data_IF_271620813763
#
_entry.id   IF_271620813763
#
_cell.length_a   1.000
_cell.length_b   1.000
_cell.length_c   1.000
_cell.angle_alpha   90.00
_cell.angle_beta   90.00
_cell.angle_gamma   90.00
#
_symmetry.space_group_name_H-M   'P 1'
#
loop_
_entity.id
_entity.type
_entity.pdbx_description
1 polymer ?
#
# COMPACT_ATOMS: atom_id res chain seq x y z
N UNK A 1 19.64 2.48 1.35
CA UNK A 1 18.67 4.55 1.63
C UNK A 1 17.59 3.81 1.83
N UNK A 2 16.61 4.48 2.25
CA UNK A 2 15.11 4.26 3.26
C UNK A 2 14.32 5.21 2.42
N UNK A 3 13.30 5.18 1.50
CA UNK A 3 12.58 6.08 1.02
C UNK A 3 12.32 7.28 1.65
N UNK A 4 12.12 8.51 1.53
CA UNK A 4 11.51 9.20 2.62
C UNK A 4 10.23 9.59 2.70
N UNK A 5 9.27 8.63 1.78
CA UNK A 5 7.59 8.28 2.21
C UNK A 5 7.84 7.26 3.35
N UNK A 6 8.24 6.27 3.28
CA UNK A 6 8.35 4.83 4.20
C UNK A 6 8.82 5.74 5.44
N UNK A 7 9.55 6.77 5.68
CA UNK A 7 9.86 7.20 7.15
C UNK A 7 8.60 7.92 7.31
N UNK A 8 8.61 9.01 6.88
CA UNK A 8 7.26 9.64 6.93
C UNK A 8 5.67 9.06 7.28
N UNK A 9 5.56 8.42 7.05
CA UNK A 9 4.18 7.59 7.05
C UNK A 9 4.82 6.41 8.60
N UNK A 10 5.48 6.37 8.77
CA UNK A 10 5.90 5.68 9.63
C UNK A 10 5.76 6.74 11.05
N UNK A 11 6.36 7.83 10.95
CA UNK A 11 6.51 9.23 11.87
C UNK A 11 4.80 9.66 12.11
N UNK A 12 3.80 9.39 10.78
CA UNK A 12 2.62 9.73 11.30
C UNK A 12 1.93 8.76 12.11
N UNK A 13 1.86 7.47 11.32
CA UNK A 13 1.26 6.45 12.04
C UNK A 13 1.62 6.36 14.07
N UNK A 14 2.82 6.29 14.33
CA UNK A 14 3.37 6.80 15.54
C UNK A 14 3.00 7.93 15.97
N UNK A 15 2.30 9.10 15.43
CA UNK A 15 1.97 10.64 15.72
C UNK A 15 0.16 10.36 15.89
N UNK A 16 -0.40 9.49 15.72
CA UNK A 16 -1.80 9.22 15.41
C UNK A 16 -2.42 10.64 14.68
N UNK A 17 -1.61 10.65 13.36
CA UNK A 17 -2.06 12.22 12.87
C UNK A 17 -2.87 11.79 11.48
N UNK A 18 -3.71 12.33 11.17
CA UNK A 18 -4.80 12.10 9.74
C UNK A 18 -3.56 11.97 8.42
N UNK A 19 -3.91 10.48 7.92
CA UNK A 19 -3.46 10.34 6.38
C UNK A 19 -3.39 11.71 5.65
N UNK A 20 -2.50 11.80 4.70
CA UNK A 20 -3.07 12.42 3.64
C UNK A 20 -4.17 11.98 2.29
N UNK A 21 -4.81 12.89 2.04
CA UNK A 21 -5.16 12.51 0.40
C UNK A 21 -5.03 10.97 -0.16
N UNK A 22 -3.78 11.05 -0.59
CA UNK A 22 -2.77 10.40 -1.68
C UNK A 22 -2.56 9.38 -0.70
N UNK A 23 -2.53 9.07 0.85
CA UNK A 23 -1.98 7.91 1.58
C UNK A 23 -3.52 7.21 1.18
N UNK A 24 -4.38 7.60 1.97
CA UNK A 24 -6.05 7.17 1.65
C UNK A 24 -6.25 6.55 -0.06
N UNK A 25 -6.06 6.58 -0.66
CA UNK A 25 -6.32 6.64 -2.27
C UNK A 25 -4.99 5.33 -2.07
N UNK A 26 -3.89 5.19 -2.27
CA UNK A 26 -2.94 4.61 -1.61
C UNK A 26 -3.94 2.86 -1.13
N UNK A 27 -4.38 3.31 -0.22
CA UNK A 27 -4.96 2.18 0.85
C UNK A 27 -5.88 1.75 -0.25
N UNK A 28 -7.16 2.53 -0.74
CA UNK A 28 -8.07 2.06 -1.48
C UNK A 28 -7.46 0.82 -2.55
N UNK A 29 -6.35 1.77 -3.66
CA UNK A 29 -6.02 0.83 -4.25
C UNK A 29 -5.52 -0.36 -4.14
N UNK A 30 -4.76 -0.56 -3.05
CA UNK A 30 -3.94 -1.85 -2.38
C UNK A 30 -4.86 -2.85 -2.04
N UNK A 31 -6.40 -2.19 -1.58
CA UNK A 31 -7.74 -2.86 -1.12
C UNK A 31 -8.17 -3.84 -2.69
N UNK A 32 -8.22 -2.80 -3.76
CA UNK A 32 -9.09 -2.85 -5.00
C UNK A 32 -7.62 -4.32 -5.34
N UNK A 33 -6.60 -4.06 -5.67
CA UNK A 33 -5.63 -5.40 -5.93
C UNK A 33 -6.11 -6.24 -5.10
N UNK A 34 -5.87 -6.24 -4.08
CA UNK A 34 -6.02 -7.39 -3.24
C UNK A 34 -7.60 -7.89 -3.26
N UNK A 35 -8.52 -7.60 -3.79
CA UNK A 35 -9.83 -7.74 -4.69
C UNK A 35 -9.85 -8.79 -5.74
N UNK A 36 -8.83 -7.80 -6.74
CA UNK A 36 -8.54 -8.25 -7.76
C UNK A 36 -7.78 -9.55 -7.53
N UNK A 37 -7.02 -10.02 -6.99
CA UNK A 37 -6.20 -11.35 -6.87
C UNK A 37 -6.96 -12.22 -5.92
N UNK A 38 -8.34 -11.86 -5.36
CA UNK A 38 -9.02 -12.78 -4.12
C UNK A 38 -8.38 -12.98 -2.83
N UNK A 39 -7.67 -11.76 -2.60
CA UNK A 39 -6.46 -12.33 -1.13
C UNK A 39 -7.90 -11.29 -0.35
N UNK A 40 -8.84 -10.53 -0.29
CA UNK A 40 -9.49 -9.84 0.13
C UNK A 40 -9.98 -10.15 1.44
N UNK A 41 -10.40 -11.21 1.20
CA UNK A 41 -11.17 -12.01 2.71
C UNK A 41 -9.90 -12.29 3.88
N UNK A 42 -8.57 -12.86 2.79
CA UNK A 42 -7.16 -12.60 3.79
C UNK A 42 -6.97 -11.50 4.75
N UNK A 43 -7.13 -10.47 3.70
CA UNK A 43 -6.66 -9.41 3.96
C UNK A 43 -7.39 -8.36 5.19
N UNK A 44 -8.81 -8.72 5.12
CA UNK A 44 -10.00 -8.37 6.10
C UNK A 44 -10.11 -9.47 7.43
N UNK A 45 -9.64 -11.04 7.11
CA UNK A 45 -9.31 -11.23 8.19
C UNK A 45 -8.55 -11.76 8.54
N UNK A 46 -7.07 -11.66 8.55
CA UNK A 46 -5.90 -11.57 8.99
C UNK A 46 -4.96 -10.71 9.14
N UNK A 47 -5.02 -9.43 8.36
CA UNK A 47 -4.55 -8.47 7.89
C UNK A 47 -3.46 -8.04 6.78
N UNK A 48 -3.18 -7.33 6.79
CA UNK A 48 -1.63 -7.27 5.79
C UNK A 48 -0.84 -7.90 6.06
N UNK A 49 -0.54 -8.22 7.40
CA UNK A 49 0.40 -9.25 8.45
C UNK A 49 0.45 -11.00 7.85
N UNK A 50 -1.14 -11.25 7.49
CA UNK A 50 -1.32 -12.39 7.13
C UNK A 50 -1.20 -12.83 5.76
N UNK A 51 -0.68 -11.88 5.18
CA UNK A 51 -0.60 -12.60 3.52
C UNK A 51 0.91 -12.74 3.58
N UNK A 52 0.98 -14.18 2.04
CA UNK A 52 2.53 -13.89 2.28
C UNK A 52 3.01 -13.37 1.46
N UNK A 53 4.72 -13.33 1.61
CA UNK A 53 5.72 -12.29 0.86
C UNK A 53 5.33 -12.85 -0.55
N UNK A 54 4.74 -13.28 -1.43
CA UNK A 54 4.47 -13.06 -2.61
C UNK A 54 3.01 -12.69 -3.17
N UNK A 55 2.09 -13.19 -2.07
CA UNK A 55 0.99 -12.39 -2.25
C UNK A 55 0.73 -10.85 -2.04
N UNK A 56 1.53 -10.37 -1.07
CA UNK A 56 2.22 -9.10 -1.20
C UNK A 56 2.83 -8.62 -1.98
N UNK A 57 3.88 -9.11 -2.74
CA UNK A 57 4.60 -8.63 -3.24
C UNK A 57 4.07 -8.61 -4.41
N UNK A 58 3.17 -9.62 -5.60
CA UNK A 58 2.00 -9.30 -6.32
C UNK A 58 1.42 -8.07 -6.38
N UNK A 59 0.99 -7.81 -5.33
CA UNK A 59 0.14 -6.41 -4.96
C UNK A 59 0.65 -5.18 -4.62
N UNK A 60 2.29 -5.19 -4.56
CA UNK A 60 3.23 -4.29 -4.00
C UNK A 60 3.64 -4.02 -5.49
N UNK A 61 3.84 -5.14 -6.59
CA UNK A 61 4.18 -4.86 -7.90
C UNK A 61 3.41 -4.67 -8.96
N UNK A 62 1.92 -4.58 -8.99
CA UNK A 62 0.83 -4.03 -9.47
C UNK A 62 0.85 -2.73 -9.23
N UNK A 63 0.83 -2.53 -7.95
CA UNK A 63 0.77 -1.21 -7.31
C UNK A 63 1.69 -0.08 -7.51
N UNK A 64 3.21 -0.95 -8.02
CA UNK A 64 4.04 -0.12 -8.43
C UNK A 64 4.35 0.53 -10.25
N UNK A 65 3.75 -0.83 -10.74
CA UNK A 65 3.49 -0.39 -11.98
C UNK A 65 2.33 0.69 -12.34
N UNK A 66 1.28 0.57 -11.68
CA UNK A 66 0.17 1.71 -11.85
C UNK A 66 0.61 2.93 -11.40
N UNK A 67 1.60 2.74 -10.58
CA UNK A 67 2.47 3.74 -10.63
C UNK A 67 3.08 4.36 -11.74
N UNK A 68 3.60 3.85 -12.18
CA UNK A 68 4.96 4.19 -13.25
C UNK A 68 3.93 4.52 -14.52
N UNK A 69 3.01 4.19 -14.25
CA UNK A 69 2.40 3.53 -15.94
C UNK A 69 1.16 5.36 -15.47
N UNK A 70 0.79 5.84 -14.56
CA UNK A 70 0.07 6.85 -14.25
C UNK A 70 0.89 8.24 -14.17
N UNK A 71 2.59 8.16 -14.71
CA UNK A 71 3.14 9.04 -14.13
C UNK A 71 3.33 9.77 -12.82
N UNK A 72 2.73 8.83 -11.96
CA UNK A 72 2.66 9.20 -10.42
C UNK A 72 4.00 9.22 -9.79
N UNK A 73 4.65 9.90 -9.44
CA UNK A 73 5.67 10.29 -8.52
C UNK A 73 5.33 10.28 -6.78
N UNK A 74 5.07 8.93 -6.84
CA UNK A 74 4.65 8.47 -4.94
C UNK A 74 5.87 8.16 -4.37
N UNK A 75 6.92 8.33 -4.69
CA UNK A 75 8.27 8.56 -3.92
C UNK A 75 8.69 9.94 -4.28
N UNK A 76 8.01 11.03 -3.23
CA UNK A 76 8.54 12.56 -3.83
C UNK A 76 9.46 12.95 -2.39
#
# INVERSE_FOLDING_TARGET
MTTPFKKKVKAKIKAKKPLSEEELEREKIKYEIAEELGLIDKVKKYGWSGLTAEETGKIGGIMTKRNKDAGRRWNK
#
